data_IF_458801446599
#
_entry.id   IF_458801446599
#
_cell.length_a   1.000
_cell.length_b   1.000
_cell.length_c   1.000
_cell.angle_alpha   90.00
_cell.angle_beta   90.00
_cell.angle_gamma   90.00
#
_symmetry.space_group_name_H-M   'P 1'
#
loop_
_entity.id
_entity.type
_entity.pdbx_description
1 polymer ?
#
# COMPACT_ATOMS: atom_id res chain seq x y z
N UNK A 1 -15.58 6.73 4.51
CA UNK A 1 -14.12 6.80 5.44
C UNK A 1 -13.06 7.09 4.28
N UNK A 2 -12.23 7.41 4.61
CA UNK A 2 -10.66 7.72 3.37
C UNK A 2 -9.45 7.40 4.04
N UNK A 3 -8.63 6.27 3.31
CA UNK A 3 -7.29 5.64 3.46
C UNK A 3 -6.34 7.32 3.44
N UNK A 4 -5.47 7.59 4.28
CA UNK A 4 -4.68 8.35 4.63
C UNK A 4 -2.76 7.44 4.17
N UNK A 5 -2.17 7.80 4.22
CA UNK A 5 -0.90 7.71 3.69
C UNK A 5 -0.14 7.30 5.43
N UNK A 6 -1.07 7.95 6.45
CA UNK A 6 -0.60 7.08 8.25
C UNK A 6 -1.19 5.43 7.96
N UNK A 7 -2.16 5.59 7.58
CA UNK A 7 -2.98 4.23 7.58
C UNK A 7 -2.24 3.74 6.67
N UNK A 8 -1.56 3.44 5.88
CA UNK A 8 -1.18 2.42 5.04
C UNK A 8 0.24 2.53 5.20
N UNK A 9 1.22 3.06 6.30
CA UNK A 9 2.12 2.84 6.83
C UNK A 9 1.78 2.07 7.80
N UNK A 10 1.11 2.14 9.10
CA UNK A 10 0.67 1.36 9.63
C UNK A 10 0.06 -0.18 9.47
N UNK A 11 -0.61 -0.33 8.33
CA UNK A 11 -0.69 -1.38 7.65
C UNK A 11 0.83 -2.31 7.05
N UNK A 12 1.24 -1.02 6.51
CA UNK A 12 3.10 -1.72 6.11
C UNK A 12 3.86 -2.37 7.92
N UNK A 13 3.61 -1.67 8.09
CA UNK A 13 4.34 -2.06 9.74
C UNK A 13 3.89 -2.85 10.35
N UNK A 14 2.16 -3.52 10.09
CA UNK A 14 2.02 -4.64 10.45
C UNK A 14 2.05 -5.70 9.56
N UNK A 15 2.37 -5.51 8.48
CA UNK A 15 2.48 -6.71 7.45
C UNK A 15 3.63 -7.09 7.56
N UNK A 16 4.60 -6.19 9.05
CA UNK A 16 5.61 -7.29 9.26
C UNK A 16 6.90 -6.90 8.08
N UNK A 17 6.85 -6.34 7.19
CA UNK A 17 7.36 -6.07 5.43
C UNK A 17 9.02 -5.25 6.04
N UNK A 18 9.66 -6.29 5.31
CA UNK A 18 10.96 -6.01 5.76
C UNK A 18 11.43 -4.36 4.99
N UNK A 19 10.64 -3.75 5.52
CA UNK A 19 11.29 -2.09 5.20
C UNK A 19 10.75 -1.00 6.81
N UNK A 20 11.66 -0.31 7.05
CA UNK A 20 10.68 0.50 8.10
C UNK A 20 9.42 1.55 7.43
N UNK A 21 8.51 1.14 8.18
CA UNK A 21 7.41 1.80 7.53
C UNK A 21 7.43 3.52 7.83
N UNK A 22 7.94 3.50 8.79
CA UNK A 22 8.89 5.18 9.24
C UNK A 22 9.58 5.85 8.25
N UNK A 23 10.71 5.16 7.76
CA UNK A 23 11.34 5.80 6.64
C UNK A 23 10.55 5.72 5.39
N UNK A 24 9.73 5.40 5.26
CA UNK A 24 9.02 4.84 3.81
C UNK A 24 8.89 6.34 2.90
N UNK A 25 8.98 6.65 2.17
CA UNK A 25 8.69 7.66 0.87
C UNK A 25 7.57 7.36 0.64
N UNK A 26 6.63 8.16 0.64
CA UNK A 26 4.92 8.54 0.06
C UNK A 26 5.11 8.08 -1.81
N UNK A 27 5.92 9.08 -1.81
CA UNK A 27 6.16 9.14 -3.77
C UNK A 27 7.31 8.38 -4.32
N UNK A 28 8.18 7.26 -3.61
CA UNK A 28 8.95 6.74 -3.91
C UNK A 28 8.17 5.06 -4.04
N UNK A 29 8.40 4.14 -5.04
CA UNK A 29 7.80 2.86 -5.27
C UNK A 29 8.14 2.27 -4.27
N UNK A 30 6.98 0.93 -3.39
CA UNK A 30 7.63 0.22 -2.36
C UNK A 30 8.86 -0.84 -3.16
N UNK A 31 8.89 -1.24 -4.22
CA UNK A 31 10.00 -1.93 -4.28
C UNK A 31 11.53 -1.04 -4.13
N UNK A 32 11.61 0.11 -4.44
CA UNK A 32 12.99 0.99 -4.61
C UNK A 32 12.91 0.89 -3.35
N UNK A 33 12.34 0.68 -1.98
CA UNK A 33 12.54 1.27 -1.12
C UNK A 33 12.94 -0.13 -0.18
N UNK A 34 13.26 -0.96 -0.51
CA UNK A 34 13.50 -2.26 0.00
C UNK A 34 12.40 -3.32 0.37
N UNK A 35 10.96 -2.73 -0.36
CA UNK A 35 10.69 -4.12 0.16
C UNK A 35 10.33 -4.92 -0.84
N UNK A 36 10.32 -6.34 -0.59
CA UNK A 36 10.22 -7.08 -1.01
C UNK A 36 9.16 -7.62 -2.17
N UNK A 37 8.97 -7.80 -3.57
CA UNK A 37 7.76 -8.05 -4.80
C UNK A 37 6.64 -8.94 -3.94
N UNK A 38 7.16 -9.92 -2.66
CA UNK A 38 6.26 -10.70 -1.72
C UNK A 38 5.14 -9.44 -1.02
N UNK A 39 6.71 -9.05 0.07
CA UNK A 39 5.89 -7.79 1.06
C UNK A 39 5.23 -7.06 0.38
N UNK A 40 4.86 -6.59 -0.90
CA UNK A 40 4.05 -5.33 -1.82
C UNK A 40 2.79 -6.47 -1.83
N UNK A 41 2.64 -7.20 -1.71
CA UNK A 41 1.29 -7.94 -2.24
C UNK A 41 0.63 -8.29 -0.87
N UNK A 42 1.39 -8.75 -0.17
CA UNK A 42 0.46 -8.66 1.33
C UNK A 42 0.39 -7.23 1.78
N UNK A 43 0.59 -6.36 1.56
CA UNK A 43 0.70 -5.21 1.88
C UNK A 43 -1.13 -4.50 1.25
N UNK A 44 -1.15 -5.20 -0.33
CA UNK A 44 -2.61 -5.00 -0.78
C UNK A 44 -3.40 -5.77 -0.46
N UNK A 45 -3.08 -7.37 -0.49
CA UNK A 45 -4.02 -7.88 0.71
C UNK A 45 -4.53 -7.20 1.60
N UNK A 46 -3.70 -7.03 3.18
CA UNK A 46 -4.38 -6.34 3.84
C UNK A 46 -4.89 -5.19 3.91
N UNK A 47 -4.75 -4.33 2.82
CA UNK A 47 -5.58 -3.03 2.67
C UNK A 47 -6.73 -3.39 1.90
N UNK A 48 -6.88 -4.15 1.24
CA UNK A 48 -8.09 -4.93 0.37
C UNK A 48 -8.92 -5.60 1.40
N UNK A 49 -8.47 -6.27 2.79
CA UNK A 49 -9.33 -7.08 3.46
C UNK A 49 -9.70 -5.55 4.40
N UNK A 50 -8.90 -4.36 4.90
CA UNK A 50 -9.26 -3.10 6.05
C UNK A 50 -10.39 -2.54 4.98
N UNK A 51 -10.32 -2.04 4.02
CA UNK A 51 -10.62 -1.47 3.61
C UNK A 51 -12.08 -2.18 2.84
N UNK A 52 -12.21 -3.31 2.78
CA UNK A 52 -13.11 -4.02 1.44
C UNK A 52 -13.32 -3.53 0.21
N UNK A 53 -11.99 -3.53 0.07
CA UNK A 53 -11.54 -2.99 -1.49
C UNK A 53 -10.82 -4.14 -2.49
N UNK A 54 -10.91 -4.55 -4.04
CA UNK A 54 -10.41 -4.89 -4.83
C UNK A 54 -9.09 -4.14 -5.59
N UNK A 55 -8.06 -4.20 -5.25
CA UNK A 55 -6.89 -3.88 -6.16
C UNK A 55 -6.77 -5.23 -7.67
N UNK A 56 -7.24 -5.09 -8.28
CA UNK A 56 -6.85 -6.23 -9.68
C UNK A 56 -5.67 -5.90 -9.84
N UNK A 57 -4.70 -7.33 -9.84
CA UNK A 57 -2.90 -7.32 -10.95
C UNK A 57 -2.52 -6.11 -11.57
N UNK A 58 -3.82 -5.82 -12.68
CA UNK A 58 -3.27 -5.29 -13.57
C UNK A 58 -2.92 -3.58 -12.98
N UNK A 59 -3.72 -3.49 -11.96
CA UNK A 59 -3.88 -1.71 -11.24
C UNK A 59 -2.22 -1.94 -10.97
N UNK A 60 -2.04 -2.91 -9.97
CA UNK A 60 -0.52 -2.73 -9.40
C UNK A 60 0.54 -2.51 -10.20
N UNK A 61 0.49 -2.28 -11.03
CA UNK A 61 2.01 -1.81 -11.98
C UNK A 61 1.32 -0.43 -11.78
N UNK A 62 0.42 0.31 -11.48
CA UNK A 62 0.06 1.88 -11.41
C UNK A 62 0.20 1.96 -9.75
N UNK A 63 -0.44 1.29 -9.32
CA UNK A 63 -0.54 1.92 -7.96
C UNK A 63 0.96 1.36 -6.93
N UNK A 64 1.96 1.53 -7.32
CA UNK A 64 3.87 1.23 -6.52
C UNK A 64 3.64 2.12 -5.62
N UNK A 65 3.33 2.99 -5.43
CA UNK A 65 3.83 4.27 -4.60
C UNK A 65 3.16 4.27 -3.21
N UNK A 66 3.14 4.85 -2.36
CA UNK A 66 2.11 4.71 -1.28
C UNK A 66 1.05 6.03 -1.47
N UNK A 67 1.22 7.09 -1.99
CA UNK A 67 0.36 7.80 -2.59
C UNK A 67 -1.40 7.81 -3.60
N UNK A 68 -0.27 6.60 -4.13
CA UNK A 68 -1.14 6.14 -5.69
C UNK A 68 -1.80 5.01 -5.06
N UNK A 69 -1.37 4.01 -4.29
CA UNK A 69 -2.45 3.22 -3.05
C UNK A 69 -3.57 3.75 -2.37
N UNK A 70 -3.12 4.99 -1.83
CA UNK A 70 -4.17 5.85 -1.06
C UNK A 70 -5.31 6.03 -1.75
N UNK A 71 -4.87 6.94 -3.13
CA UNK A 71 -5.94 7.39 -3.73
C UNK A 71 -6.80 6.31 -4.56
N UNK A 72 -6.13 5.46 -5.02
CA UNK A 72 -6.81 4.09 -5.46
C UNK A 72 -7.58 3.58 -4.83
N UNK A 73 -7.18 3.54 -3.19
CA UNK A 73 -7.85 2.97 -2.19
C UNK A 73 -9.11 4.06 -2.12
N UNK A 74 -9.17 4.91 -1.96
CA UNK A 74 -9.92 6.15 -1.85
C UNK A 74 -10.97 6.44 -2.65
N UNK A 75 -10.72 5.98 -4.11
CA UNK A 75 -11.54 6.14 -5.35
C UNK A 75 -12.61 5.28 -5.16
N UNK A 76 -12.10 4.13 -5.04
CA UNK A 76 -12.82 2.90 -4.16
C UNK A 76 -14.23 2.75 -3.38
N UNK A 77 -13.42 3.63 -1.84
CA UNK A 77 -14.37 4.09 -1.21
C UNK A 77 -15.44 4.78 -1.01
N UNK A 78 -15.16 5.62 -2.36
CA UNK A 78 -16.48 7.36 -2.63
C UNK A 78 -17.77 6.42 -3.39
#
# INVERSE_FOLDING_TARGET
MKATVENIKEVIAEAEVLGNASEMVSNVPLRDQGIDSLDVVNVYLLLEEKFDVKIPDEDLEQVQTIDAIVEYINSKLN
#
